data_IF_089481776438
#
_entry.id   IF_089481776438
#
_cell.length_a   1.000
_cell.length_b   1.000
_cell.length_c   1.000
_cell.angle_alpha   90.00
_cell.angle_beta   90.00
_cell.angle_gamma   90.00
#
_symmetry.space_group_name_H-M   'P 1'
#
loop_
_entity.id
_entity.type
_entity.pdbx_description
1 polymer ?
#
# COMPACT_ATOMS: atom_id res chain seq x y z
N UNK A 1 112.39 -39.46 195.38
CA UNK A 1 113.39 -39.47 194.34
C UNK A 1 112.66 -40.11 192.89
N UNK A 2 112.78 -39.44 191.45
CA UNK A 2 113.44 -37.71 191.63
C UNK A 2 113.47 -38.00 189.63
N UNK A 3 113.04 -36.83 188.93
CA UNK A 3 113.12 -35.37 189.46
C UNK A 3 114.76 -35.00 189.09
N UNK A 4 114.81 -33.69 187.95
CA UNK A 4 115.98 -33.07 187.78
C UNK A 4 116.92 -33.38 187.18
N UNK A 5 116.77 -33.03 185.70
CA UNK A 5 117.73 -32.66 184.57
C UNK A 5 117.12 -31.86 183.82
N UNK A 6 115.36 -31.67 183.63
CA UNK A 6 114.86 -30.85 182.34
C UNK A 6 115.71 -29.40 182.43
N UNK A 7 116.22 -29.04 182.60
CA UNK A 7 116.40 -27.50 183.10
C UNK A 7 117.33 -26.81 181.85
N UNK A 8 118.03 -26.99 181.17
CA UNK A 8 119.25 -26.77 180.36
C UNK A 8 118.43 -26.89 179.12
N UNK A 9 117.81 -27.66 179.22
CA UNK A 9 116.74 -27.51 177.72
C UNK A 9 115.66 -26.44 177.74
N UNK A 10 115.42 -25.86 178.79
CA UNK A 10 114.24 -24.88 178.88
C UNK A 10 114.73 -23.75 178.40
N UNK A 11 116.24 -23.51 179.16
CA UNK A 11 116.58 -22.13 178.90
C UNK A 11 116.53 -21.17 177.41
N UNK A 12 117.41 -21.79 176.52
CA UNK A 12 117.00 -21.61 174.97
C UNK A 12 116.53 -21.58 174.15
N UNK A 13 115.00 -22.60 174.82
CA UNK A 13 114.02 -22.82 174.21
C UNK A 13 112.98 -21.44 174.55
N UNK A 14 113.28 -21.25 175.93
CA UNK A 14 112.43 -19.73 175.98
C UNK A 14 112.86 -18.39 175.09
N UNK A 15 114.17 -18.22 174.89
CA UNK A 15 114.53 -17.49 174.19
C UNK A 15 114.15 -17.20 172.71
N UNK A 16 114.18 -18.00 171.78
CA UNK A 16 113.96 -18.19 170.66
C UNK A 16 111.93 -18.55 170.63
N UNK A 17 111.35 -18.78 171.43
CA UNK A 17 109.81 -18.51 171.82
C UNK A 17 109.58 -17.31 172.03
N UNK A 18 110.66 -16.14 172.24
CA UNK A 18 110.00 -14.67 172.52
C UNK A 18 110.56 -14.12 171.16
N UNK A 19 111.44 -14.47 170.26
CA UNK A 19 111.61 -14.13 168.96
C UNK A 19 110.32 -14.70 167.77
N UNK A 20 109.56 -16.14 168.20
CA UNK A 20 108.76 -16.13 167.32
C UNK A 20 107.33 -15.50 167.74
N UNK A 21 107.73 -15.33 169.00
CA UNK A 21 106.04 -14.15 169.65
C UNK A 21 105.83 -13.14 168.46
N UNK A 22 107.40 -12.11 168.84
CA UNK A 22 107.56 -11.03 168.05
C UNK A 22 106.89 -10.89 166.16
N UNK A 23 107.72 -11.99 165.86
CA UNK A 23 107.01 -12.15 164.64
C UNK A 23 106.08 -12.74 163.86
N UNK A 24 105.53 -13.61 164.96
CA UNK A 24 103.88 -13.52 165.06
C UNK A 24 102.94 -12.72 164.93
N UNK A 25 103.42 -11.56 165.52
CA UNK A 25 102.41 -10.76 166.45
C UNK A 25 102.47 -9.64 164.85
N UNK A 26 103.64 -9.22 164.25
CA UNK A 26 103.85 -8.41 162.53
C UNK A 26 102.88 -9.18 161.38
N UNK A 27 103.48 -10.43 161.68
CA UNK A 27 102.76 -11.48 160.56
C UNK A 27 101.03 -11.26 160.23
N UNK A 28 100.87 -11.26 162.19
CA UNK A 28 99.54 -11.34 162.15
C UNK A 28 98.63 -9.94 161.94
N UNK A 29 99.17 -8.78 162.17
CA UNK A 29 98.52 -7.60 161.95
C UNK A 29 98.43 -7.48 160.39
N UNK A 30 99.77 -7.73 159.46
CA UNK A 30 99.27 -7.66 157.86
C UNK A 30 98.78 -8.34 157.41
N UNK A 31 98.42 -9.91 157.93
CA UNK A 31 97.02 -10.91 157.85
C UNK A 31 95.86 -9.71 158.21
N UNK A 32 95.67 -9.44 159.57
CA UNK A 32 94.41 -8.94 159.70
C UNK A 32 94.13 -7.66 158.67
N UNK A 33 94.57 -6.62 158.20
CA UNK A 33 94.65 -6.01 156.89
C UNK A 33 94.35 -5.88 155.71
N UNK A 34 94.93 -7.61 154.82
CA UNK A 34 94.92 -8.15 154.45
C UNK A 34 93.57 -8.78 153.69
N UNK A 35 93.12 -9.46 155.24
CA UNK A 35 91.72 -9.96 155.34
C UNK A 35 90.65 -9.14 155.62
N UNK A 36 90.77 -8.09 155.99
CA UNK A 36 90.06 -7.05 155.94
C UNK A 36 89.76 -6.70 154.33
N UNK A 37 90.68 -5.61 153.87
CA UNK A 37 90.07 -5.25 152.39
C UNK A 37 89.83 -6.68 151.64
N UNK A 38 90.25 -8.25 151.45
CA UNK A 38 89.65 -9.15 150.83
C UNK A 38 88.32 -9.34 151.47
N UNK A 39 87.73 -9.19 152.49
CA UNK A 39 85.64 -9.17 153.11
C UNK A 39 85.85 -8.26 151.94
N UNK A 40 85.56 -6.93 152.14
CA UNK A 40 85.20 -5.41 151.29
C UNK A 40 85.53 -6.20 149.71
N UNK A 41 86.71 -6.64 149.30
CA UNK A 41 86.54 -7.16 147.44
C UNK A 41 85.48 -8.43 147.28
N UNK A 42 85.51 -9.25 148.50
CA UNK A 42 84.58 -10.55 148.19
C UNK A 42 82.72 -9.94 148.32
N UNK A 43 82.93 -9.37 149.45
CA UNK A 43 81.15 -8.67 149.24
C UNK A 43 80.79 -8.02 147.99
N UNK A 44 81.71 -6.94 147.40
CA UNK A 44 81.30 -6.25 146.70
C UNK A 44 80.97 -7.31 145.28
N UNK A 45 82.06 -8.49 145.02
CA UNK A 45 81.97 -9.33 143.98
C UNK A 45 80.43 -9.89 143.83
N UNK A 46 80.18 -10.52 145.32
CA UNK A 46 79.16 -11.03 145.29
C UNK A 46 77.69 -10.45 145.23
N UNK A 47 77.58 -8.87 145.33
CA UNK A 47 76.86 -8.21 144.81
C UNK A 47 76.14 -8.23 143.31
N UNK A 48 77.60 -7.76 142.89
CA UNK A 48 77.77 -7.85 141.79
C UNK A 48 76.97 -8.63 140.33
N UNK A 49 77.85 -10.27 140.84
CA UNK A 49 77.45 -11.94 141.00
C UNK A 49 75.34 -11.43 140.84
N UNK A 50 75.41 -11.07 141.91
CA UNK A 50 73.67 -11.59 142.23
C UNK A 50 72.61 -10.64 141.39
N UNK A 51 73.30 -9.42 141.21
CA UNK A 51 72.82 -8.48 139.77
C UNK A 51 72.91 -9.30 138.39
N UNK A 52 74.01 -9.54 138.62
CA UNK A 52 74.26 -10.22 136.83
C UNK A 52 73.37 -11.49 136.65
N UNK A 53 72.77 -12.08 137.55
CA UNK A 53 72.58 -13.41 137.50
C UNK A 53 70.74 -12.70 137.46
N UNK A 54 70.48 -11.72 138.26
CA UNK A 54 68.98 -11.47 137.93
C UNK A 54 68.75 -10.94 136.31
N UNK A 55 69.42 -10.10 135.89
CA UNK A 55 69.65 -9.52 134.75
C UNK A 55 69.89 -10.64 133.63
N UNK A 56 70.38 -11.81 133.56
CA UNK A 56 70.59 -12.80 133.19
C UNK A 56 68.99 -13.29 132.81
N UNK A 57 68.25 -13.55 134.25
CA UNK A 57 66.99 -14.25 133.96
C UNK A 57 65.56 -13.46 133.46
N UNK A 58 66.20 -12.24 133.85
CA UNK A 58 65.38 -11.04 133.64
C UNK A 58 65.22 -11.21 131.47
N UNK A 59 66.44 -11.58 131.16
CA UNK A 59 66.57 -11.61 129.79
C UNK A 59 66.18 -12.80 129.09
N UNK A 60 66.31 -14.13 129.62
CA UNK A 60 65.93 -15.73 129.34
C UNK A 60 64.61 -15.45 129.90
N UNK A 61 63.88 -14.46 130.44
CA UNK A 61 62.36 -14.75 130.60
C UNK A 61 61.47 -13.72 129.81
N UNK A 62 62.02 -12.82 129.07
CA UNK A 62 61.84 -11.44 128.00
C UNK A 62 61.77 -12.61 126.20
N UNK A 63 63.03 -13.35 126.14
CA UNK A 63 63.82 -14.04 124.76
C UNK A 63 63.02 -14.91 125.05
N UNK A 64 62.94 -16.18 125.93
CA UNK A 64 62.26 -17.43 126.18
C UNK A 64 61.09 -17.51 126.39
N UNK A 65 60.28 -16.16 126.67
CA UNK A 65 59.01 -15.87 127.25
C UNK A 65 57.35 -16.37 126.56
N UNK A 66 56.70 -16.87 126.98
CA UNK A 66 55.35 -17.24 126.20
C UNK A 66 54.67 -16.10 125.27
N UNK A 67 55.45 -14.99 125.99
CA UNK A 67 54.97 -13.54 125.04
C UNK A 67 56.16 -13.67 123.68
N UNK A 68 57.31 -14.08 123.25
CA UNK A 68 58.19 -14.05 121.90
C UNK A 68 57.63 -15.21 121.37
N UNK A 69 57.43 -16.73 121.92
CA UNK A 69 56.42 -17.24 121.23
C UNK A 69 55.24 -16.84 120.74
N UNK A 70 54.51 -15.99 121.08
CA UNK A 70 53.00 -15.88 120.78
C UNK A 70 53.09 -14.63 119.75
N UNK A 71 54.27 -13.79 119.51
CA UNK A 71 54.71 -12.71 118.52
C UNK A 71 55.31 -13.60 117.07
N UNK A 72 55.79 -14.35 117.24
CA UNK A 72 56.37 -15.47 116.05
C UNK A 72 54.95 -15.99 115.65
N UNK A 73 54.45 -16.71 116.30
CA UNK A 73 53.02 -17.09 116.08
C UNK A 73 52.22 -16.03 115.34
N UNK A 74 51.78 -14.80 115.88
CA UNK A 74 50.83 -13.84 115.27
C UNK A 74 51.80 -13.50 114.07
N UNK A 75 53.23 -13.26 114.02
CA UNK A 75 53.59 -12.91 112.74
C UNK A 75 53.39 -13.96 111.28
N UNK A 76 53.27 -15.68 111.74
CA UNK A 76 52.99 -16.03 111.13
C UNK A 76 51.67 -16.12 110.29
N UNK A 77 50.90 -16.04 111.58
CA UNK A 77 49.34 -15.41 110.99
C UNK A 77 48.76 -14.44 110.47
N UNK A 78 49.37 -13.27 110.44
CA UNK A 78 49.37 -12.48 110.10
C UNK A 78 50.15 -12.65 108.18
N UNK A 79 50.96 -13.27 108.03
CA UNK A 79 51.71 -13.28 107.26
C UNK A 79 50.38 -14.30 106.45
N UNK A 80 50.25 -15.38 106.60
CA UNK A 80 48.65 -16.35 106.32
C UNK A 80 47.52 -15.56 105.79
N UNK A 81 47.18 -14.88 106.61
CA UNK A 81 45.97 -13.91 106.46
C UNK A 81 46.56 -12.96 105.10
N UNK A 82 47.62 -12.19 105.19
CA UNK A 82 48.10 -11.31 104.03
C UNK A 82 47.94 -12.20 102.68
N UNK A 83 48.63 -13.29 102.45
CA UNK A 83 48.64 -14.51 101.62
C UNK A 83 47.25 -14.68 101.07
N UNK A 84 46.22 -14.99 102.10
CA UNK A 84 45.15 -14.86 101.97
C UNK A 84 43.91 -13.93 101.30
N UNK A 85 44.73 -12.91 102.19
CA UNK A 85 44.23 -11.49 101.28
C UNK A 85 44.21 -11.35 99.73
N UNK A 86 45.88 -11.86 99.34
CA UNK A 86 46.47 -11.82 98.23
C UNK A 86 45.59 -12.29 97.06
N UNK A 87 45.13 -13.69 97.74
CA UNK A 87 44.47 -14.68 97.12
C UNK A 87 43.03 -14.31 96.77
N UNK A 88 42.36 -14.26 97.02
CA UNK A 88 41.14 -13.30 97.47
C UNK A 88 40.70 -11.83 97.07
N UNK A 89 41.91 -11.12 96.92
CA UNK A 89 42.10 -10.50 96.05
C UNK A 89 42.60 -10.48 94.61
N UNK A 90 42.77 -11.40 94.11
CA UNK A 90 43.15 -11.82 92.61
C UNK A 90 42.00 -12.71 92.15
N UNK A 91 41.20 -13.09 93.04
CA UNK A 91 40.30 -13.99 93.03
C UNK A 91 39.14 -13.14 92.31
N UNK A 92 38.79 -12.15 93.04
CA UNK A 92 38.04 -10.80 92.88
C UNK A 92 38.20 -10.34 91.66
N UNK A 93 39.78 -9.99 91.45
CA UNK A 93 39.81 -9.22 90.17
C UNK A 93 39.48 -10.26 89.02
N UNK A 94 39.74 -11.52 89.28
CA UNK A 94 39.29 -12.47 88.04
C UNK A 94 38.19 -12.40 87.43
N UNK A 95 37.03 -12.54 88.92
CA UNK A 95 35.90 -12.46 88.84
C UNK A 95 35.19 -11.45 88.04
N UNK A 96 35.57 -10.14 88.27
CA UNK A 96 35.20 -8.54 87.89
C UNK A 96 36.01 -8.71 86.41
N UNK A 97 37.04 -9.44 86.04
CA UNK A 97 36.98 -9.27 84.45
C UNK A 97 36.18 -10.13 83.75
N UNK A 98 36.09 -11.65 84.16
CA UNK A 98 34.36 -12.45 83.89
C UNK A 98 33.43 -11.60 83.70
N UNK A 99 32.90 -10.99 85.20
CA UNK A 99 31.97 -9.82 84.33
C UNK A 99 31.94 -9.07 83.25
N UNK A 100 33.19 -8.30 83.23
CA UNK A 100 33.37 -7.52 82.28
C UNK A 100 32.94 -8.00 80.69
N UNK A 101 34.06 -9.30 80.70
CA UNK A 101 33.67 -9.78 79.48
C UNK A 101 32.43 -10.67 79.02
N UNK A 102 32.14 -11.01 80.29
CA UNK A 102 30.26 -11.32 79.65
C UNK A 102 29.36 -10.36 79.63
N UNK A 103 29.37 -9.10 80.07
CA UNK A 103 28.37 -7.84 80.09
C UNK A 103 29.07 -7.22 78.80
N UNK A 104 30.07 -7.50 77.97
CA UNK A 104 30.92 -7.40 76.53
C UNK A 104 30.22 -8.33 75.33
N UNK A 105 29.99 -9.95 75.63
CA UNK A 105 29.17 -10.82 75.03
C UNK A 105 27.63 -10.77 75.00
N UNK A 106 26.98 -10.14 75.92
CA UNK A 106 25.82 -9.74 76.12
C UNK A 106 25.12 -8.66 75.11
N UNK A 107 26.16 -7.15 74.88
CA UNK A 107 26.09 -6.22 74.42
C UNK A 107 26.86 -6.41 73.17
N UNK A 108 27.09 -7.34 72.61
CA UNK A 108 27.40 -7.90 71.17
C UNK A 108 25.73 -8.75 70.88
N UNK A 109 25.71 -10.25 71.52
CA UNK A 109 24.68 -11.02 71.17
C UNK A 109 23.13 -9.53 71.35
N UNK A 110 22.96 -8.45 71.78
CA UNK A 110 22.21 -7.83 72.02
C UNK A 110 22.26 -6.95 70.27
N UNK A 111 23.42 -6.47 70.04
CA UNK A 111 23.58 -5.90 68.80
C UNK A 111 23.19 -6.90 67.66
N UNK A 112 23.58 -8.09 68.04
CA UNK A 112 23.07 -9.07 66.90
C UNK A 112 21.67 -9.16 66.18
N UNK A 113 21.02 -10.05 67.90
CA UNK A 113 19.81 -10.16 67.88
C UNK A 113 18.86 -8.08 67.44
N UNK A 114 19.52 -7.29 67.43
CA UNK A 114 18.84 -6.07 67.20
C UNK A 114 19.04 -5.55 65.27
N UNK A 115 20.14 -6.13 64.99
CA UNK A 115 20.53 -6.65 63.42
C UNK A 115 19.20 -7.64 62.81
N UNK A 116 19.38 -8.77 63.13
CA UNK A 116 18.25 -9.41 63.02
C UNK A 116 16.87 -8.59 63.00
N UNK A 117 16.26 -8.10 64.02
CA UNK A 117 15.38 -7.40 64.29
C UNK A 117 14.96 -6.49 63.44
N UNK A 118 15.70 -5.84 62.61
CA UNK A 118 16.10 -5.02 61.73
C UNK A 118 15.52 -5.30 60.29
N UNK A 119 16.30 -6.82 60.13
CA UNK A 119 15.94 -7.40 59.28
C UNK A 119 15.01 -8.13 58.77
N UNK A 120 14.45 -8.49 60.19
CA UNK A 120 13.02 -9.34 60.08
C UNK A 120 11.59 -8.78 59.32
N UNK A 121 11.46 -8.69 58.37
CA UNK A 121 10.51 -7.86 57.10
C UNK A 121 9.26 -8.85 58.23
N UNK A 122 8.02 -7.86 58.88
CA UNK A 122 7.39 -8.47 59.38
C UNK A 122 6.34 -9.60 58.11
N UNK A 123 6.25 -10.44 59.12
CA UNK A 123 4.65 -11.57 57.99
C UNK A 123 4.18 -10.81 57.45
N UNK A 124 3.35 -9.56 58.55
CA UNK A 124 1.96 -8.73 57.51
C UNK A 124 2.69 -8.45 56.10
N UNK A 125 3.85 -8.14 55.98
CA UNK A 125 4.33 -7.43 54.77
C UNK A 125 4.52 -8.63 53.73
N UNK A 126 4.95 -9.62 54.00
CA UNK A 126 5.15 -10.69 52.77
C UNK A 126 3.47 -11.30 52.59
N UNK A 127 2.63 -11.36 53.38
CA UNK A 127 0.69 -11.47 53.23
C UNK A 127 0.64 -10.53 52.31
N UNK A 128 0.90 -9.00 52.50
CA UNK A 128 0.78 -8.00 51.71
C UNK A 128 1.46 -8.10 50.46
N UNK A 129 2.58 -8.48 50.03
CA UNK A 129 3.25 -8.49 48.74
C UNK A 129 2.30 -9.91 47.89
N UNK A 130 2.27 -10.49 48.54
CA UNK A 130 1.59 -11.85 48.01
C UNK A 130 0.12 -11.53 47.32
N UNK A 131 -0.43 -10.61 48.69
CA UNK A 131 -1.79 -9.99 48.20
C UNK A 131 -2.01 -9.27 47.15
N UNK A 132 -0.87 -7.93 46.85
CA UNK A 132 -0.42 -7.47 45.77
C UNK A 132 -0.18 -8.03 44.50
N UNK A 133 0.63 -9.27 44.58
CA UNK A 133 1.03 -9.87 43.52
C UNK A 133 -0.27 -10.68 43.29
N UNK A 134 -1.08 -11.34 43.94
CA UNK A 134 -2.32 -11.83 43.28
C UNK A 134 -3.40 -11.34 42.53
N UNK A 135 -3.48 -9.71 43.39
CA UNK A 135 -4.15 -9.14 42.83
C UNK A 135 -3.75 -8.61 41.19
N UNK A 136 -2.58 -8.60 41.28
CA UNK A 136 -1.78 -8.28 40.10
C UNK A 136 -2.08 -8.88 39.03
N UNK A 137 -2.08 -10.42 39.15
CA UNK A 137 -2.28 -11.90 38.61
C UNK A 137 -3.90 -11.54 38.45
N UNK A 138 -4.64 -11.30 39.12
CA UNK A 138 -6.30 -10.98 38.50
C UNK A 138 -6.57 -10.01 37.81
N UNK A 139 -6.00 -9.05 38.08
CA UNK A 139 -5.93 -8.01 36.94
C UNK A 139 -5.40 -8.06 35.53
N UNK A 140 -3.98 -9.07 35.20
CA UNK A 140 -3.24 -9.25 33.99
C UNK A 140 -4.80 -9.97 33.62
N UNK A 141 -5.14 -11.21 34.31
CA UNK A 141 -6.16 -12.37 33.66
C UNK A 141 -7.45 -11.44 33.12
N UNK A 142 -8.04 -11.11 33.87
CA UNK A 142 -9.06 -10.18 33.25
C UNK A 142 -8.99 -9.50 32.22
N UNK A 143 -7.58 -9.03 32.17
CA UNK A 143 -7.33 -8.03 31.01
C UNK A 143 -7.15 -9.05 29.60
N UNK A 144 -6.45 -10.32 30.01
CA UNK A 144 -6.81 -11.11 29.01
C UNK A 144 -7.89 -11.69 28.29
N UNK A 145 -8.21 -11.62 29.54
CA UNK A 145 -10.01 -12.22 29.34
C UNK A 145 -10.79 -11.05 28.26
N UNK A 146 -10.73 -9.96 28.86
CA UNK A 146 -10.87 -9.12 27.80
C UNK A 146 -10.31 -8.53 26.78
N UNK A 147 -9.55 -8.77 26.51
CA UNK A 147 -8.63 -9.07 25.03
C UNK A 147 -9.16 -10.67 24.00
N UNK A 148 -8.96 -11.31 24.90
CA UNK A 148 -9.90 -12.60 23.91
C UNK A 148 -10.77 -12.51 23.82
N UNK A 149 -12.29 -11.91 24.60
CA UNK A 149 -13.42 -11.68 24.29
C UNK A 149 -13.50 -10.75 23.06
N UNK A 150 -13.01 -9.42 22.96
CA UNK A 150 -12.89 -8.62 21.82
C UNK A 150 -11.88 -9.69 20.54
N UNK A 151 -10.78 -10.49 20.67
CA UNK A 151 -10.43 -11.47 19.62
C UNK A 151 -11.00 -12.34 18.83
N UNK A 152 -12.54 -13.21 19.95
CA UNK A 152 -13.39 -13.35 19.36
C UNK A 152 -14.39 -12.94 18.62
N UNK A 153 -15.20 -11.53 19.10
CA UNK A 153 -15.93 -11.22 18.40
C UNK A 153 -15.30 -10.40 16.94
N UNK A 154 -13.96 -10.20 16.74
CA UNK A 154 -13.86 -9.85 15.64
C UNK A 154 -13.23 -10.50 14.73
N UNK A 155 -13.02 -12.16 15.24
CA UNK A 155 -13.20 -13.52 14.48
C UNK A 155 -14.58 -13.83 14.04
N UNK A 156 -15.24 -13.83 15.02
CA UNK A 156 -16.91 -13.89 13.99
C UNK A 156 -17.64 -13.15 13.13
N UNK A 157 -17.10 -11.51 13.59
CA UNK A 157 -17.31 -11.09 12.35
C UNK A 157 -16.78 -10.68 10.98
N UNK A 158 -15.35 -11.46 10.90
CA UNK A 158 -14.69 -11.57 10.04
C UNK A 158 -14.89 -12.86 9.87
N UNK A 159 -15.55 -13.99 10.15
CA UNK A 159 -16.15 -15.27 9.52
C UNK A 159 -17.44 -14.79 8.71
N UNK A 160 -18.17 -13.78 9.25
CA UNK A 160 -19.55 -13.48 8.74
C UNK A 160 -19.44 -12.75 7.26
N UNK A 161 -18.01 -11.62 7.64
CA UNK A 161 -17.32 -11.46 6.37
C UNK A 161 -17.03 -12.12 5.35
N UNK A 162 -16.38 -13.12 5.84
CA UNK A 162 -16.08 -14.40 4.52
C UNK A 162 -17.26 -15.20 3.64
N UNK A 163 -18.85 -15.22 5.06
CA UNK A 163 -19.59 -15.92 3.91
C UNK A 163 -20.17 -14.61 3.47
N UNK A 164 -20.29 -13.49 3.68
CA UNK A 164 -20.72 -12.78 2.88
C UNK A 164 -19.90 -12.53 1.48
N UNK A 165 -18.66 -12.79 1.29
CA UNK A 165 -17.55 -12.64 0.06
C UNK A 165 -17.83 -14.13 -0.73
N UNK A 166 -18.18 -15.39 -0.10
CA UNK A 166 -18.58 -16.52 -0.84
C UNK A 166 -20.06 -16.59 -1.43
N UNK A 167 -20.64 -15.76 -0.62
CA UNK A 167 -22.35 -16.07 -1.35
C UNK A 167 -22.56 -14.89 -2.20
N UNK A 168 -21.89 -13.52 -2.09
CA UNK A 168 -21.57 -12.78 -3.59
C UNK A 168 -20.80 -13.48 -4.46
N UNK A 169 -20.09 -13.90 -4.13
CA UNK A 169 -18.86 -14.84 -5.15
C UNK A 169 -19.92 -16.10 -6.05
N UNK A 170 -20.82 -16.85 -5.10
CA UNK A 170 -21.69 -17.49 -5.84
C UNK A 170 -22.57 -16.97 -7.15
N UNK A 171 -23.24 -15.88 -6.25
CA UNK A 171 -24.42 -15.24 -6.82
C UNK A 171 -23.71 -14.61 -8.21
N UNK A 172 -22.59 -13.88 -8.51
CA UNK A 172 -21.73 -13.64 -9.35
C UNK A 172 -21.77 -14.78 -10.23
N UNK A 173 -21.06 -16.10 -10.17
CA UNK A 173 -21.29 -17.16 -10.92
C UNK A 173 -22.56 -17.40 -11.41
N UNK A 174 -23.67 -17.94 -10.62
CA UNK A 174 -24.73 -17.95 -11.06
C UNK A 174 -25.37 -17.16 -11.89
N UNK A 175 -25.11 -15.78 -11.78
CA UNK A 175 -25.36 -14.47 -12.95
C UNK A 175 -24.44 -14.79 -13.93
N UNK A 176 -22.85 -15.04 -13.83
CA UNK A 176 -22.22 -15.36 -15.28
C UNK A 176 -22.58 -16.46 -16.36
N UNK A 177 -23.08 -17.64 -15.54
CA UNK A 177 -23.91 -19.19 -15.94
C UNK A 177 -25.13 -18.53 -17.30
N UNK A 178 -26.15 -17.75 -15.94
CA UNK A 178 -27.43 -17.13 -16.78
C UNK A 178 -26.69 -15.90 -17.70
N UNK A 179 -26.09 -15.21 -17.44
CA UNK A 179 -25.30 -14.46 -18.44
C UNK A 179 -24.76 -15.11 -20.07
N UNK A 180 -24.43 -15.83 -19.78
CA UNK A 180 -23.58 -17.31 -20.73
C UNK A 180 -24.60 -17.82 -21.63
N UNK A 181 -25.51 -18.28 -20.76
CA UNK A 181 -27.32 -19.17 -21.54
C UNK A 181 -27.55 -17.86 -22.58
N UNK A 182 -28.16 -16.54 -21.88
CA UNK A 182 -28.32 -15.94 -22.54
C UNK A 182 -28.13 -14.82 -23.61
N UNK A 183 -26.99 -14.85 -23.69
CA UNK A 183 -25.53 -14.32 -25.09
C UNK A 183 -25.81 -16.34 -25.63
N UNK A 184 -25.80 -16.91 -25.41
CA UNK A 184 -26.07 -18.58 -26.36
C UNK A 184 -26.78 -18.52 -27.42
N UNK A 185 -28.47 -18.99 -27.27
CA UNK A 185 -30.03 -17.88 -26.95
C UNK A 185 -30.04 -16.71 -28.20
N UNK A 186 -29.17 -15.63 -27.29
CA UNK A 186 -29.24 -14.59 -28.27
C UNK A 186 -28.33 -14.72 -30.00
N UNK A 187 -27.48 -15.37 -29.54
CA UNK A 187 -26.17 -16.24 -30.58
C UNK A 187 -27.02 -17.10 -31.72
N UNK A 188 -27.84 -17.82 -31.47
CA UNK A 188 -28.52 -18.73 -31.68
C UNK A 188 -29.60 -18.37 -33.00
N UNK A 189 -30.92 -17.65 -31.77
CA UNK A 189 -31.52 -16.72 -32.54
C UNK A 189 -30.86 -15.46 -33.91
N UNK A 190 -29.77 -14.85 -33.77
CA UNK A 190 -29.09 -14.76 -34.78
C UNK A 190 -29.10 -15.77 -36.18
N UNK A 191 -28.39 -16.59 -35.58
CA UNK A 191 -27.97 -17.98 -36.82
C UNK A 191 -29.71 -18.06 -37.36
N UNK A 192 -30.74 -18.47 -36.92
CA UNK A 192 -31.89 -18.81 -37.12
C UNK A 192 -32.29 -17.56 -38.12
N UNK A 193 -32.20 -16.17 -37.79
CA UNK A 193 -32.66 -15.33 -38.17
C UNK A 193 -31.49 -15.10 -39.93
N UNK A 194 -30.43 -15.30 -39.76
CA UNK A 194 -29.55 -15.75 -40.88
C UNK A 194 -29.94 -16.78 -42.10
N UNK A 195 -30.34 -18.01 -41.46
CA UNK A 195 -30.31 -19.10 -42.33
C UNK A 195 -31.97 -18.87 -42.59
N UNK A 196 -32.70 -17.77 -42.12
CA UNK A 196 -33.88 -17.60 -42.78
C UNK A 196 -33.97 -16.72 -44.14
N UNK A 197 -33.14 -15.66 -43.75
CA UNK A 197 -32.54 -14.70 -44.43
C UNK A 197 -32.04 -15.56 -46.00
N UNK A 198 -30.91 -15.96 -45.62
CA UNK A 198 -30.12 -17.03 -47.16
C UNK A 198 -31.58 -17.85 -47.64
N UNK A 199 -32.14 -18.64 -46.67
CA UNK A 199 -33.29 -19.20 -47.35
C UNK A 199 -34.36 -18.64 -48.14
N UNK A 200 -34.74 -17.32 -47.99
CA UNK A 200 -35.77 -16.03 -48.43
C UNK A 200 -35.09 -15.79 -49.71
N UNK A 201 -33.71 -15.83 -49.42
CA UNK A 201 -32.97 -15.22 -50.75
C UNK A 201 -32.33 -16.35 -51.57
N UNK A 202 -32.31 -17.47 -51.58
CA UNK A 202 -32.46 -18.76 -52.61
C UNK A 202 -33.62 -18.78 -52.95
N UNK A 203 -34.77 -18.69 -52.38
CA UNK A 203 -36.06 -18.62 -52.94
C UNK A 203 -36.17 -17.57 -53.78
N UNK A 204 -36.24 -16.42 -53.89
CA UNK A 204 -36.41 -15.22 -54.31
C UNK A 204 -35.22 -15.51 -55.68
N UNK A 205 -34.29 -15.81 -55.93
CA UNK A 205 -33.46 -16.32 -56.75
C UNK A 205 -33.91 -16.95 -57.74
N UNK A 206 -34.56 -18.26 -57.24
CA UNK A 206 -34.97 -19.19 -57.87
C UNK A 206 -36.25 -19.05 -58.72
N UNK A 207 -36.93 -17.99 -58.16
CA UNK A 207 -38.19 -17.32 -58.39
C UNK A 207 -37.63 -16.64 -59.32
N UNK A 208 -36.46 -15.52 -59.42
CA UNK A 208 -36.45 -15.12 -60.64
C UNK A 208 -35.71 -15.53 -61.99
N UNK A 209 -34.99 -16.88 -61.82
CA UNK A 209 -34.73 -17.51 -62.58
C UNK A 209 -36.25 -18.20 -63.23
N UNK A 210 -37.05 -18.63 -62.70
CA UNK A 210 -38.41 -19.16 -63.42
C UNK A 210 -39.00 -17.83 -64.07
N UNK A 211 -38.98 -16.96 -63.64
CA UNK A 211 -39.61 -15.85 -64.08
C UNK A 211 -38.87 -15.01 -65.56
N UNK A 212 -37.75 -15.02 -65.31
CA UNK A 212 -36.67 -14.72 -66.51
C UNK A 212 -37.11 -16.17 -67.51
N UNK A 213 -36.98 -17.20 -67.66
CA UNK A 213 -36.94 -18.69 -68.34
C UNK A 213 -38.72 -18.19 -69.17
N UNK A 214 -39.84 -18.21 -67.86
CA UNK A 214 -41.10 -18.02 -68.75
C UNK A 214 -40.56 -16.39 -69.29
N UNK A 215 -40.14 -15.90 -69.65
CA UNK A 215 -39.97 -14.64 -70.40
C UNK A 215 -39.39 -14.99 -71.64
N UNK A 216 -38.74 -15.65 -71.34
CA UNK A 216 -37.86 -15.90 -72.51
C UNK A 216 -38.65 -17.17 -73.22
N UNK A 217 -39.25 -17.77 -72.68
CA UNK A 217 -40.51 -18.94 -73.22
C UNK A 217 -41.60 -18.65 -74.24
N UNK A 218 -42.20 -17.44 -73.63
CA UNK A 218 -43.36 -16.44 -73.86
C UNK A 218 -42.76 -15.86 -75.41
N UNK A 219 -41.90 -15.19 -74.83
CA UNK A 219 -40.94 -14.47 -76.50
C UNK A 219 -40.74 -15.04 -77.50
N UNK A 220 -40.63 -16.25 -77.28
CA UNK A 220 -39.96 -17.51 -78.72
C UNK A 220 -41.46 -18.39 -78.98
N UNK A 221 -42.46 -18.30 -78.24
CA UNK A 221 -43.66 -18.51 -78.34
C UNK A 221 -44.20 -17.78 -79.12
N UNK A 222 -44.50 -16.49 -78.98
CA UNK A 222 -44.99 -15.08 -80.22
C UNK A 222 -44.00 -14.82 -81.35
N UNK A 223 -42.62 -15.31 -81.25
CA UNK A 223 -42.17 -15.24 -82.35
C UNK A 223 -42.47 -16.47 -83.35
N UNK A 224 -42.94 -17.80 -82.79
CA UNK A 224 -42.88 -19.09 -83.52
C UNK A 224 -44.18 -18.71 -84.65
N UNK A 225 -45.53 -17.99 -83.38
CA UNK A 225 -46.73 -17.72 -83.86
C UNK A 225 -46.63 -16.61 -84.73
N UNK A 226 -45.87 -15.52 -84.66
CA UNK A 226 -45.67 -14.49 -85.59
C UNK A 226 -45.20 -15.61 -87.38
N UNK A 227 -43.83 -16.58 -87.24
CA UNK A 227 -43.52 -16.90 -88.27
C UNK A 227 -44.61 -18.01 -88.77
N UNK A 228 -45.29 -18.43 -88.06
CA UNK A 228 -46.21 -19.34 -88.76
C UNK A 228 -47.52 -18.78 -89.23
N UNK A 229 -47.58 -17.29 -88.53
CA UNK A 229 -48.95 -16.25 -89.43
C UNK A 229 -48.44 -16.06 -91.07
N UNK A 230 -46.67 -15.97 -90.68
CA UNK A 230 -45.81 -14.90 -92.45
C UNK A 230 -46.08 -16.80 -93.16
N UNK A 231 -45.82 -17.85 -93.02
CA UNK A 231 -45.79 -18.80 -93.53
C UNK A 231 -46.89 -19.40 -94.00
N UNK A 232 -48.52 -19.44 -93.55
CA UNK A 232 -49.95 -19.83 -93.54
C UNK A 232 -50.25 -18.50 -94.69
N UNK A 233 -49.71 -17.18 -94.45
CA UNK A 233 -50.17 -16.19 -95.62
C UNK A 233 -49.57 -16.09 -97.04
N UNK A 234 -48.17 -17.09 -96.74
CA UNK A 234 -47.50 -17.03 -98.25
C UNK A 234 -47.80 -18.34 -98.63
N UNK A 235 -48.39 -19.41 -98.18
CA UNK A 235 -49.48 -20.15 -99.00
C UNK A 235 -50.52 -20.02 -99.39
N UNK A 236 -51.06 -18.83 -98.51
CA UNK A 236 -52.56 -18.72 -98.96
C UNK A 236 -52.21 -17.68 -100.40
N UNK A 237 -51.24 -17.24 -100.11
CA UNK A 237 -51.20 -15.99 -101.62
C UNK A 237 -50.30 -17.47 -102.76
N UNK A 238 -49.87 -18.35 -102.50
CA UNK A 238 -49.84 -19.52 -103.67
C UNK A 238 -50.56 -19.72 -103.85
N UNK A 239 -51.52 -20.14 -102.88
CA UNK A 239 -53.27 -21.04 -103.47
C UNK A 239 -53.81 -19.72 -104.63
N UNK A 240 -53.66 -18.73 -103.80
CA UNK A 240 -54.26 -18.09 -104.80
C UNK A 240 -54.15 -17.61 -106.14
N UNK A 241 -52.49 -17.58 -106.05
CA UNK A 241 -51.52 -17.40 -107.47
C UNK A 241 -52.22 -18.86 -108.28
N UNK A 242 -52.34 -19.54 -107.87
CA UNK A 242 -52.24 -21.30 -108.75
C UNK A 242 -53.92 -21.08 -108.91
N UNK A 243 -54.72 -20.62 -107.96
CA UNK A 243 -56.19 -20.72 -108.21
C UNK A 243 -56.50 -19.43 -109.57
N UNK A 244 -55.60 -18.59 -109.44
CA UNK A 244 -55.67 -17.45 -110.63
C UNK A 244 -55.07 -18.47 -111.83
N UNK A 245 -54.22 -18.26 -111.41
CA UNK A 245 -53.57 -19.42 -113.28
C UNK A 245 -54.40 -20.73 -113.96
N UNK A 246 -55.05 -21.44 -112.33
CA UNK A 246 -56.18 -22.00 -112.85
C UNK A 246 -57.10 -21.78 -113.41
N UNK A 247 -57.87 -20.74 -113.06
CA UNK A 247 -58.55 -20.08 -113.92
C UNK A 247 -58.05 -19.24 -115.37
N UNK A 248 -56.93 -18.73 -115.36
CA UNK A 248 -56.61 -18.62 -117.01
C UNK A 248 -55.90 -19.38 -117.54
N UNK A 249 -55.61 -20.96 -116.71
CA UNK A 249 -56.43 -21.84 -117.70
C UNK A 249 -57.60 -22.77 -118.66
N UNK A 250 -58.47 -22.86 -117.64
CA UNK A 250 -59.96 -22.66 -117.72
C UNK A 250 -60.37 -21.87 -118.76
N UNK A 251 -60.11 -20.52 -119.01
CA UNK A 251 -60.49 -19.54 -119.95
C UNK A 251 -59.70 -19.52 -121.49
N UNK A 252 -58.05 -20.09 -121.27
CA UNK A 252 -57.51 -20.47 -122.33
C UNK A 252 -57.27 -21.68 -122.99
N UNK A 253 -58.01 -22.67 -121.83
CA UNK A 253 -58.30 -23.98 -122.36
C UNK A 253 -59.83 -24.35 -122.67
N UNK A 254 -60.50 -23.38 -123.02
CA UNK A 254 -62.18 -22.96 -123.77
C UNK A 254 -61.57 -22.87 -125.09
N UNK A 255 -61.10 -23.95 -126.05
CA UNK A 255 -61.33 -24.08 -127.09
C UNK A 255 -62.42 -23.11 -127.93
N UNK A 256 -61.82 -21.99 -128.03
CA UNK A 256 -62.72 -20.48 -129.02
C UNK A 256 -62.41 -21.28 -130.78
N UNK A 257 -63.19 -22.09 -131.13
CA UNK A 257 -63.35 -21.81 -132.34
C UNK A 257 -63.11 -21.30 -133.42
N UNK A 258 -62.45 -20.82 -133.63
CA UNK A 258 -61.86 -19.67 -134.63
C UNK A 258 -61.41 -19.77 -135.97
N UNK A 259 -61.87 -19.78 -136.58
CA UNK A 259 -61.49 -20.34 -138.02
C UNK A 259 -60.21 -19.27 -138.55
N UNK A 260 -60.36 -17.88 -137.88
CA UNK A 260 -59.65 -16.90 -138.23
C UNK A 260 -58.07 -16.94 -137.58
N UNK A 261 -58.04 -17.75 -136.91
CA UNK A 261 -57.13 -18.04 -136.17
C UNK A 261 -55.25 -18.46 -136.87
N UNK A 262 -55.78 -19.41 -137.60
CA UNK A 262 -54.49 -20.12 -138.09
C UNK A 262 -54.64 -19.11 -139.53
N UNK A 263 -55.22 -18.29 -139.60
CA UNK A 263 -54.43 -16.89 -140.52
C UNK A 263 -54.31 -16.00 -140.11
N UNK A 264 -54.22 -15.82 -138.74
CA UNK A 264 -53.38 -15.08 -137.42
C UNK A 264 -52.31 -15.11 -137.46
N UNK A 265 -51.90 -16.98 -137.35
CA UNK A 265 -50.66 -17.21 -136.95
C UNK A 265 -49.41 -16.79 -137.57
N UNK A 266 -49.92 -16.79 -139.08
CA UNK A 266 -49.06 -16.10 -140.24
C UNK A 266 -49.30 -14.84 -140.24
N UNK A 267 -50.09 -13.85 -140.05
CA UNK A 267 -49.76 -12.43 -139.84
C UNK A 267 -49.13 -12.21 -138.47
N UNK A 268 -48.92 -12.34 -137.32
CA UNK A 268 -48.14 -12.69 -136.01
C UNK A 268 -46.88 -13.02 -136.90
N UNK A 269 -46.66 -13.97 -137.44
CA UNK A 269 -44.88 -13.83 -137.76
C UNK A 269 -44.58 -12.97 -138.52
N UNK A 270 -45.09 -12.48 -139.40
CA UNK A 270 -44.70 -10.89 -139.97
C UNK A 270 -44.73 -10.15 -139.42
N UNK A 271 -45.62 -9.69 -138.67
CA UNK A 271 -46.05 -8.29 -137.24
C UNK A 271 -44.88 -8.95 -136.22
N UNK A 272 -44.29 -9.64 -135.82
CA UNK A 272 -43.23 -9.93 -134.57
C UNK A 272 -41.89 -9.49 -135.67
N UNK A 273 -41.65 -9.57 -137.21
CA UNK A 273 -40.68 -9.11 -137.84
C UNK A 273 -40.79 -7.61 -138.10
N UNK A 274 -41.96 -7.23 -138.34
CA UNK A 274 -42.09 -5.66 -138.43
C UNK A 274 -41.94 -5.49 -137.26
N UNK A 275 -42.18 -5.54 -135.87
CA UNK A 275 -41.39 -5.00 -134.44
C UNK A 275 -40.48 -5.33 -134.13
N UNK A 276 -39.62 -6.44 -134.58
CA UNK A 276 -38.40 -6.21 -134.36
C UNK A 276 -37.60 -5.00 -135.15
N UNK A 277 -38.19 -5.12 -136.41
CA UNK A 277 -37.74 -3.88 -137.17
C UNK A 277 -38.40 -2.02 -136.60
N UNK A 278 -39.18 -2.42 -136.11
CA UNK A 278 -39.65 -0.89 -135.68
C UNK A 278 -38.84 -0.83 -134.12
N UNK A 279 -38.53 -2.18 -133.41
CA UNK A 279 -37.85 -1.66 -131.69
C UNK A 279 -35.98 -1.44 -132.33
N UNK A 280 -35.57 -2.30 -133.62
CA UNK A 280 -34.36 -1.63 -134.25
C UNK A 280 -34.56 -0.09 -135.13
N UNK A 281 -35.63 0.38 -135.16
CA UNK A 281 -35.46 1.47 -135.74
C UNK A 281 -35.95 2.37 -134.13
N UNK A 282 -36.22 1.77 -133.12
CA UNK A 282 -36.51 2.60 -132.18
C UNK A 282 -35.01 2.76 -131.48
N UNK A 283 -34.73 1.74 -131.57
CA UNK A 283 -33.05 1.84 -130.90
C UNK A 283 -32.54 2.81 -131.93
N UNK A 284 -32.27 2.80 -132.98
CA UNK A 284 -31.17 4.02 -134.26
C UNK A 284 -32.01 5.10 -133.55
N UNK A 285 -33.38 5.46 -133.65
CA UNK A 285 -33.80 6.73 -133.60
C UNK A 285 -33.38 7.14 -131.54
N UNK A 286 -33.38 6.26 -130.99
CA UNK A 286 -32.33 6.80 -129.69
C UNK A 286 -31.19 7.01 -130.06
N UNK A 287 -30.45 6.36 -130.26
CA UNK A 287 -28.89 6.28 -130.78
C UNK A 287 -28.78 7.64 -131.26
N UNK A 288 -29.31 8.14 -132.90
CA UNK A 288 -29.48 9.28 -133.16
C UNK A 288 -30.27 10.77 -132.33
N UNK A 289 -30.80 10.24 -131.29
CA UNK A 289 -31.18 11.05 -130.69
C UNK A 289 -29.95 11.76 -129.32
N UNK A 290 -29.38 10.49 -128.88
CA UNK A 290 -28.09 10.80 -128.72
C UNK A 290 -27.07 11.31 -129.38
N UNK A 291 -26.88 11.02 -130.12
CA UNK A 291 -25.69 11.42 -131.16
C UNK A 291 -26.01 12.98 -131.62
N UNK A 292 -27.45 13.45 -131.65
CA UNK A 292 -28.16 14.74 -131.65
C UNK A 292 -27.80 15.59 -130.42
N UNK A 293 -28.26 14.91 -129.49
CA UNK A 293 -27.62 15.45 -127.70
C UNK A 293 -26.55 15.83 -127.37
N UNK A 294 -25.64 14.94 -127.89
CA UNK A 294 -24.14 15.15 -127.64
C UNK A 294 -22.84 15.77 -128.57
N UNK A 295 -24.04 15.52 -130.02
CA UNK A 295 -22.95 16.80 -130.97
C UNK A 295 -21.40 16.06 -131.69
N UNK A 296 -22.24 14.11 -131.57
CA UNK A 296 -20.85 13.82 -131.95
C UNK A 296 -21.17 12.75 -132.64
N UNK A 297 -21.21 12.26 -134.25
CA UNK A 297 -21.60 11.50 -135.11
C UNK A 297 -20.85 10.50 -134.88
N UNK A 298 -19.54 9.72 -134.45
CA UNK A 298 -19.19 8.41 -134.15
C UNK A 298 -19.49 7.90 -132.75
N UNK A 299 -20.38 6.76 -132.87
CA UNK A 299 -20.42 5.92 -132.01
C UNK A 299 -19.62 5.20 -130.72
N UNK A 300 -18.08 5.00 -131.44
CA UNK A 300 -17.63 4.40 -130.89
C UNK A 300 -17.04 5.17 -129.44
N UNK A 301 -16.77 6.77 -130.17
CA UNK A 301 -15.93 8.09 -129.24
C UNK A 301 -17.47 8.07 -128.46
N UNK A 302 -18.85 8.45 -128.93
CA UNK A 302 -20.22 8.43 -127.41
C UNK A 302 -19.60 7.42 -126.99
N UNK A 303 -19.30 5.98 -126.84
CA UNK A 303 -19.30 4.89 -126.24
C UNK A 303 -17.99 5.08 -125.29
N UNK A 304 -16.82 5.66 -126.28
CA UNK A 304 -15.65 5.93 -124.86
C UNK A 304 -15.95 7.07 -124.10
N UNK A 305 -17.13 7.81 -124.58
CA UNK A 305 -17.15 9.24 -123.16
C UNK A 305 -17.93 8.92 -122.13
N UNK A 306 -18.99 7.88 -122.43
CA UNK A 306 -20.03 7.61 -121.56
C UNK A 306 -18.87 6.12 -120.68
N UNK A 307 -18.01 5.18 -121.36
CA UNK A 307 -17.00 5.02 -120.37
C UNK A 307 -16.03 5.41 -119.41
N UNK A 308 -15.73 6.88 -120.26
CA UNK A 308 -15.09 7.62 -118.66
C UNK A 308 -15.81 8.49 -118.15
N UNK A 309 -17.42 9.12 -118.54
CA UNK A 309 -18.53 9.37 -117.32
C UNK A 309 -18.41 8.17 -116.46
N UNK A 310 -18.98 6.98 -116.82
CA UNK A 310 -18.62 5.72 -115.74
C UNK A 310 -17.41 5.70 -115.48
N UNK A 311 -16.03 5.68 -115.40
CA UNK A 311 -14.96 5.79 -114.82
C UNK A 311 -14.84 6.46 -113.92
N UNK A 312 -15.34 7.63 -114.41
CA UNK A 312 -15.50 9.06 -113.24
C UNK A 312 -16.24 9.22 -112.35
N UNK A 313 -17.66 8.86 -112.46
CA UNK A 313 -18.58 8.24 -111.37
C UNK A 313 -18.12 6.97 -110.89
N UNK A 314 -17.77 6.00 -110.78
CA UNK A 314 -16.92 4.81 -110.53
C UNK A 314 -15.99 5.09 -109.45
N UNK A 315 -15.05 6.28 -109.88
CA UNK A 315 -14.24 6.37 -108.96
C UNK A 315 -14.86 7.68 -107.92
N UNK A 316 -15.82 8.42 -107.86
CA UNK A 316 -16.28 9.10 -107.34
C UNK A 316 -17.19 8.40 -106.14
N UNK A 317 -17.93 7.52 -106.87
CA UNK A 317 -18.47 6.36 -105.80
C UNK A 317 -17.08 5.76 -105.04
N UNK A 318 -16.43 5.54 -105.71
CA UNK A 318 -14.71 4.65 -104.77
C UNK A 318 -14.69 5.68 -103.95
N UNK A 319 -14.38 7.02 -103.96
CA UNK A 319 -14.20 8.23 -102.95
C UNK A 319 -15.48 8.33 -102.03
N UNK A 320 -16.80 8.55 -102.46
CA UNK A 320 -17.59 8.48 -101.51
C UNK A 320 -17.54 7.59 -100.20
N UNK A 321 -17.27 6.47 -100.71
CA UNK A 321 -16.78 5.03 -99.79
C UNK A 321 -15.74 4.68 -98.95
N UNK A 322 -14.88 5.41 -99.31
CA UNK A 322 -13.48 5.73 -98.47
C UNK A 322 -13.65 6.79 -97.94
N UNK A 323 -14.66 8.20 -97.96
CA UNK A 323 -15.09 9.04 -97.18
C UNK A 323 -16.20 8.95 -95.89
N UNK A 324 -16.66 7.64 -96.34
CA UNK A 324 -17.91 6.99 -95.63
C UNK A 324 -16.95 6.01 -94.61
N UNK A 325 -16.11 5.21 -95.00
CA UNK A 325 -15.19 4.79 -93.94
C UNK A 325 -14.30 5.62 -93.14
N UNK A 326 -13.84 6.52 -93.80
CA UNK A 326 -13.14 7.86 -92.78
C UNK A 326 -13.54 8.32 -91.83
N UNK A 327 -15.31 8.53 -92.12
CA UNK A 327 -16.33 9.22 -91.26
C UNK A 327 -16.83 7.56 -90.04
N UNK A 328 -16.67 6.83 -90.70
CA UNK A 328 -16.95 5.16 -89.84
C UNK A 328 -15.79 5.49 -88.97
N UNK A 329 -14.58 5.38 -89.21
CA UNK A 329 -13.24 5.52 -88.48
C UNK A 329 -13.45 6.32 -87.26
N UNK A 330 -13.57 7.72 -88.14
CA UNK A 330 -13.85 9.09 -86.99
C UNK A 330 -14.81 8.82 -86.34
N UNK A 331 -16.02 8.19 -86.36
CA UNK A 331 -17.06 8.19 -85.58
C UNK A 331 -16.67 7.16 -84.57
N UNK A 332 -16.19 5.63 -84.84
CA UNK A 332 -15.28 4.90 -83.46
C UNK A 332 -14.55 5.57 -82.82
N UNK A 333 -13.48 6.18 -83.02
CA UNK A 333 -12.49 7.06 -82.35
C UNK A 333 -13.15 7.82 -81.80
N UNK A 334 -14.21 8.83 -81.98
CA UNK A 334 -15.13 9.53 -81.42
C UNK A 334 -15.85 9.04 -79.69
N UNK A 335 -16.70 7.52 -80.39
CA UNK A 335 -16.99 6.66 -79.22
C UNK A 335 -15.84 6.40 -78.21
N UNK A 336 -14.75 5.90 -78.92
CA UNK A 336 -13.10 5.76 -78.40
C UNK A 336 -12.94 6.64 -76.82
N UNK A 337 -12.90 7.80 -77.25
CA UNK A 337 -12.78 9.35 -76.82
C UNK A 337 -13.78 9.92 -75.92
N UNK A 338 -15.04 9.91 -76.08
CA UNK A 338 -16.08 9.98 -74.80
C UNK A 338 -16.47 8.39 -73.89
N UNK A 339 -15.76 7.36 -74.67
CA UNK A 339 -16.01 6.34 -72.96
C UNK A 339 -14.50 6.30 -72.22
N UNK A 340 -13.49 6.94 -73.22
CA UNK A 340 -12.38 7.14 -72.23
C UNK A 340 -12.97 8.44 -71.36
N UNK A 341 -13.63 10.15 -71.41
CA UNK A 341 -13.94 10.50 -71.05
C UNK A 341 -15.16 10.36 -70.05
N UNK A 342 -15.84 9.42 -70.15
CA UNK A 342 -16.65 8.82 -69.02
C UNK A 342 -15.64 8.26 -68.01
N UNK A 343 -14.97 7.34 -68.19
CA UNK A 343 -13.70 6.63 -67.45
C UNK A 343 -13.25 7.53 -66.53
N UNK A 344 -12.82 8.79 -67.20
CA UNK A 344 -11.92 9.75 -66.02
C UNK A 344 -12.65 10.24 -65.32
N UNK A 345 -14.30 10.55 -66.05
CA UNK A 345 -15.19 11.20 -64.94
C UNK A 345 -15.56 10.34 -63.97
N UNK A 346 -15.56 9.22 -64.13
CA UNK A 346 -16.07 8.46 -62.83
C UNK A 346 -15.07 8.20 -61.83
N UNK A 347 -13.46 8.26 -62.55
CA UNK A 347 -12.16 7.98 -61.56
C UNK A 347 -12.44 9.61 -60.86
N UNK A 348 -12.91 10.66 -61.16
CA UNK A 348 -12.47 11.81 -60.57
C UNK A 348 -13.68 12.36 -59.68
N UNK A 349 -14.85 11.71 -59.91
CA UNK A 349 -15.78 12.03 -58.68
C UNK A 349 -15.60 10.54 -57.68
N UNK A 350 -14.87 10.02 -58.19
CA UNK A 350 -14.81 8.64 -56.99
C UNK A 350 -13.45 9.21 -56.16
N UNK A 351 -12.36 10.00 -56.75
CA UNK A 351 -11.30 10.47 -55.96
C UNK A 351 -12.26 11.32 -54.93
N UNK A 352 -12.99 12.94 -55.55
CA UNK A 352 -13.64 13.48 -54.78
C UNK A 352 -14.47 13.06 -53.82
N UNK A 353 -15.06 12.17 -53.97
CA UNK A 353 -15.88 11.35 -52.75
C UNK A 353 -14.90 10.58 -51.82
N UNK A 354 -13.57 10.32 -52.06
CA UNK A 354 -12.79 9.60 -51.17
C UNK A 354 -12.43 10.55 -50.39
N UNK A 355 -11.68 11.62 -50.67
CA UNK A 355 -11.70 13.15 -50.55
C UNK A 355 -12.62 13.79 -49.25
N UNK A 356 -13.94 13.64 -49.65
CA UNK A 356 -15.36 14.16 -49.18
C UNK A 356 -15.25 13.00 -48.19
N UNK A 357 -15.64 11.94 -47.77
CA UNK A 357 -15.28 11.00 -46.58
C UNK A 357 -13.93 10.99 -45.29
N UNK A 358 -12.99 11.14 -46.39
CA UNK A 358 -11.60 11.54 -45.51
C UNK A 358 -12.16 12.81 -44.77
N UNK A 359 -12.26 13.77 -44.97
CA UNK A 359 -12.81 14.82 -44.43
C UNK A 359 -13.59 14.97 -43.46
N UNK A 360 -14.79 14.82 -44.02
CA UNK A 360 -15.85 14.41 -43.26
C UNK A 360 -15.53 13.10 -41.73
N UNK A 361 -14.51 12.16 -41.54
CA UNK A 361 -14.06 11.51 -40.93
C UNK A 361 -13.22 12.84 -40.11
N UNK A 362 -12.27 13.19 -40.52
CA UNK A 362 -11.95 14.21 -39.78
C UNK A 362 -12.36 15.10 -39.01
N UNK A 363 -13.19 15.69 -39.69
CA UNK A 363 -14.53 16.99 -38.94
C UNK A 363 -15.23 15.79 -37.75
N UNK A 364 -15.67 14.51 -38.03
CA UNK A 364 -16.40 13.73 -37.10
C UNK A 364 -15.51 13.72 -35.61
N UNK A 365 -14.48 13.18 -36.08
CA UNK A 365 -12.81 12.98 -35.08
C UNK A 365 -12.95 14.35 -33.77
N UNK A 366 -12.23 15.19 -34.83
CA UNK A 366 -12.53 16.68 -34.12
C UNK A 366 -13.54 17.26 -33.68
N UNK A 367 -15.11 16.98 -33.86
CA UNK A 367 -16.16 17.20 -33.45
C UNK A 367 -16.11 16.15 -32.44
N UNK A 368 -16.26 14.96 -32.41
CA UNK A 368 -15.94 14.05 -31.20
C UNK A 368 -15.25 14.34 -30.11
N UNK A 369 -13.89 14.88 -30.44
CA UNK A 369 -13.07 15.74 -29.00
C UNK A 369 -13.64 16.94 -28.85
N UNK A 370 -14.04 17.50 -29.23
CA UNK A 370 -14.74 18.91 -28.77
C UNK A 370 -15.73 18.40 -27.98
N UNK A 371 -16.24 17.87 -28.09
CA UNK A 371 -17.65 17.66 -27.31
C UNK A 371 -17.14 16.69 -26.07
N UNK A 372 -15.90 15.66 -26.44
CA UNK A 372 -15.38 15.19 -24.83
C UNK A 372 -14.63 16.31 -24.07
N UNK A 373 -14.11 17.01 -24.40
CA UNK A 373 -13.29 18.47 -23.81
C UNK A 373 -14.76 19.36 -23.42
N UNK A 374 -15.67 19.40 -23.93
CA UNK A 374 -16.81 20.11 -23.53
C UNK A 374 -17.52 19.17 -22.70
N UNK A 375 -17.55 18.27 -22.31
CA UNK A 375 -18.36 17.05 -21.64
C UNK A 375 -17.54 17.84 -20.12
N UNK A 376 -15.84 17.25 -20.42
CA UNK A 376 -15.34 17.37 -19.50
C UNK A 376 -15.17 18.64 -18.49
N UNK A 377 -15.10 20.06 -19.34
CA UNK A 377 -15.03 21.26 -18.57
C UNK A 377 -16.86 21.23 -18.17
N UNK A 378 -17.31 20.99 -18.29
CA UNK A 378 -19.14 21.14 -18.02
C UNK A 378 -18.76 20.22 -16.60
N UNK A 379 -18.10 18.98 -16.51
CA UNK A 379 -18.54 18.36 -15.52
C UNK A 379 -17.42 19.20 -14.34
N UNK A 380 -16.07 19.57 -15.04
CA UNK A 380 -15.21 20.51 -13.96
C UNK A 380 -15.88 21.99 -13.47
N UNK A 381 -16.67 22.50 -14.16
CA UNK A 381 -17.77 23.78 -13.75
C UNK A 381 -18.60 22.90 -13.33
N UNK A 382 -19.42 21.85 -13.01
CA UNK A 382 -20.60 21.69 -12.26
C UNK A 382 -20.03 20.91 -10.80
N UNK A 383 -18.70 20.39 -10.66
CA UNK A 383 -18.17 19.67 -9.62
C UNK A 383 -17.48 21.46 -8.55
N UNK A 384 -16.96 22.59 -9.53
CA UNK A 384 -16.54 23.72 -8.69
C UNK A 384 -18.14 24.89 -8.17
N UNK A 385 -18.83 24.46 -8.72
CA UNK A 385 -20.04 24.87 -8.29
C UNK A 385 -21.02 24.03 -7.20
N UNK A 386 -21.13 22.85 -7.28
CA UNK A 386 -21.67 22.08 -6.42
C UNK A 386 -20.59 22.43 -5.03
N UNK A 387 -19.04 22.25 -5.30
CA UNK A 387 -18.02 22.53 -3.95
C UNK A 387 -18.59 24.38 -3.70
N UNK A 388 -18.98 24.97 -4.68
CA UNK A 388 -18.95 26.60 -3.85
C UNK A 388 -20.45 26.69 -3.28
N UNK A 389 -21.44 26.10 -3.90
CA UNK A 389 -22.77 25.97 -3.23
C UNK A 389 -22.34 24.99 -1.32
N UNK A 390 -21.78 24.23 -1.07
CA UNK A 390 -21.17 23.57 -0.19
C UNK A 390 -20.24 24.41 1.07
N UNK A 391 -19.64 25.69 0.32
CA UNK A 391 -19.36 26.56 1.02
C UNK A 391 -19.68 27.76 1.17
N UNK A 392 -20.75 28.42 0.59
CA UNK A 392 -21.98 28.67 1.00
C UNK A 392 -22.70 28.79 1.91
N UNK A 393 -23.29 27.00 1.72
CA UNK A 393 -24.34 26.57 2.95
C UNK A 393 -23.35 26.64 4.47
N UNK A 394 -21.72 26.17 3.89
CA UNK A 394 -21.00 26.18 5.62
C UNK A 394 -21.00 27.49 5.76
N UNK A 395 -20.94 28.77 5.29
CA UNK A 395 -20.58 29.90 5.57
C UNK A 395 -22.24 30.21 6.33
N UNK A 396 -23.54 29.93 5.67
CA UNK A 396 -24.81 30.16 5.58
C UNK A 396 -25.14 29.36 6.90
N UNK A 397 -24.69 28.52 7.67
CA UNK A 397 -24.44 27.28 8.30
C UNK A 397 -23.77 28.38 9.91
N UNK A 398 -22.06 28.55 9.85
CA UNK A 398 -21.80 29.28 10.80
C UNK A 398 -22.29 30.49 11.03
N UNK A 399 -23.39 31.43 9.99
CA UNK A 399 -23.93 32.74 10.22
C UNK A 399 -25.02 32.51 11.12
N UNK A 400 -25.43 31.34 11.16
CA UNK A 400 -27.03 31.23 11.95
C UNK A 400 -26.29 30.79 13.46
N UNK A 401 -25.23 29.78 13.42
CA UNK A 401 -24.79 29.49 14.67
C UNK A 401 -23.69 30.36 15.25
N UNK A 402 -23.07 31.85 15.08
CA UNK A 402 -22.89 32.77 15.43
C UNK A 402 -23.90 33.73 15.99
N UNK A 403 -25.05 33.59 15.57
CA UNK A 403 -26.93 34.33 16.33
C UNK A 403 -26.59 36.13 15.24
N UNK A 404 -25.37 36.35 14.32
CA UNK A 404 -25.28 37.41 13.78
C UNK A 404 -26.33 37.94 13.49
N UNK A 405 -26.72 39.30 13.84
CA UNK A 405 -27.62 40.17 13.92
C UNK A 405 -27.68 40.84 12.38
N UNK A 406 -28.80 40.66 11.45
CA UNK A 406 -29.09 40.67 10.34
C UNK A 406 -29.05 42.45 9.85
N UNK A 407 -29.48 42.82 10.94
CA UNK A 407 -29.47 44.52 11.08
C UNK A 407 -28.60 45.28 9.87
N UNK A 408 -27.08 45.12 9.83
CA UNK A 408 -26.09 45.35 8.99
C UNK A 408 -26.80 45.36 7.38
N UNK A 409 -27.33 43.72 7.01
CA UNK A 409 -27.23 43.24 6.30
C UNK A 409 -28.45 43.25 5.07
N UNK A 410 -29.47 43.26 6.13
CA UNK A 410 -30.77 44.09 5.36
C UNK A 410 -30.20 45.43 4.85
N UNK A 411 -29.85 45.88 5.04
CA UNK A 411 -30.27 47.79 4.73
C UNK A 411 -29.19 47.63 3.33
N UNK A 412 -28.18 47.07 3.20
CA UNK A 412 -28.15 46.67 1.54
C UNK A 412 -28.69 45.83 0.66
N UNK A 413 -28.76 44.73 1.16
CA UNK A 413 -29.93 43.78 0.41
C UNK A 413 -31.42 43.99 0.43
N UNK A 414 -31.75 44.87 -0.42
CA UNK A 414 -33.08 45.77 -0.07
C UNK A 414 -34.24 44.44 -1.03
N UNK A 415 -34.01 43.36 -1.19
CA UNK A 415 -35.15 42.04 -0.81
C UNK A 415 -34.24 40.91 -0.84
N UNK A 416 -34.74 40.52 0.41
CA UNK A 416 -34.20 39.02 0.66
C UNK A 416 -33.17 38.60 1.20
N UNK A 417 -32.51 37.92 2.51
CA UNK A 417 -31.94 37.10 3.08
C UNK A 417 -31.24 36.28 2.67
N UNK A 418 -30.71 35.42 1.25
CA UNK A 418 -30.22 34.94 0.43
C UNK A 418 -28.48 34.64 0.25
N UNK A 419 -27.53 34.12 0.85
CA UNK A 419 -26.42 34.32 0.75
C UNK A 419 -26.14 33.78 -0.95
N UNK A 420 -25.79 35.16 -1.57
CA UNK A 420 -25.06 34.46 -3.01
C UNK A 420 -23.82 35.01 -3.50
N UNK A 421 -23.07 34.43 -4.32
CA UNK A 421 -21.74 34.54 -4.49
C UNK A 421 -21.02 36.16 -4.38
N UNK A 422 -22.04 36.88 -4.73
CA UNK A 422 -21.31 37.95 -4.68
C UNK A 422 -21.68 38.95 -3.43
N UNK A 423 -22.64 38.79 -2.67
CA UNK A 423 -22.51 38.65 -0.87
C UNK A 423 -21.73 38.09 -0.02
N UNK A 424 -21.06 37.59 -0.26
CA UNK A 424 -20.23 36.46 0.47
C UNK A 424 -19.18 37.15 1.38
N UNK A 425 -18.80 38.06 0.85
CA UNK A 425 -17.54 39.12 1.46
C UNK A 425 -17.89 40.15 2.60
N UNK A 426 -19.38 40.41 2.62
CA UNK A 426 -20.16 41.37 3.36
C UNK A 426 -20.56 40.22 4.38
N UNK A 427 -20.97 38.71 4.17
CA UNK A 427 -21.46 37.84 5.52
C UNK A 427 -20.07 37.89 6.01
N UNK A 428 -19.17 37.26 5.67
CA UNK A 428 -17.82 37.13 5.87
C UNK A 428 -17.13 37.82 6.99
N UNK A 429 -16.95 39.34 6.63
CA UNK A 429 -16.61 40.47 7.38
C UNK A 429 -17.76 41.05 8.23
N UNK A 430 -19.16 40.45 8.31
CA UNK A 430 -19.92 40.18 9.94
C UNK A 430 -19.17 39.32 10.98
N UNK A 431 -19.23 38.54 10.43
CA UNK A 431 -18.51 36.73 11.21
C UNK A 431 -17.67 37.42 11.50
N UNK A 432 -16.39 37.62 10.96
CA UNK A 432 -14.98 38.09 11.17
C UNK A 432 -15.52 39.06 12.33
N UNK A 433 -15.98 39.98 12.32
CA UNK A 433 -16.68 40.85 13.32
C UNK A 433 -17.48 40.00 14.61
N UNK A 434 -17.86 39.63 14.45
CA UNK A 434 -18.49 39.09 15.64
C UNK A 434 -17.58 37.61 16.28
N UNK A 435 -16.68 37.33 15.50
CA UNK A 435 -15.78 35.99 16.10
C UNK A 435 -14.49 37.00 17.12
N UNK A 436 -14.21 38.21 16.50
CA UNK A 436 -13.10 38.82 17.01
C UNK A 436 -14.10 39.66 18.46
N UNK A 437 -15.60 39.89 18.27
CA UNK A 437 -15.99 40.21 19.16
C UNK A 437 -15.95 38.99 20.48
N UNK A 438 -16.31 37.49 20.29
CA UNK A 438 -16.63 36.84 21.08
C UNK A 438 -14.91 36.14 21.21
N UNK A 439 -13.89 36.42 20.86
CA UNK A 439 -12.54 36.46 21.12
C UNK A 439 -11.87 37.19 22.03
N UNK A 440 -12.71 38.42 21.94
CA UNK A 440 -11.86 39.60 22.75
C UNK A 440 -12.68 39.34 24.45
N UNK A 441 -14.03 38.79 24.40
CA UNK A 441 -14.59 38.38 25.61
C UNK A 441 -13.63 37.06 26.21
N UNK A 442 -13.53 36.30 25.74
CA UNK A 442 -12.98 35.18 26.04
C UNK A 442 -11.40 34.98 26.21
N UNK A 443 -10.66 36.32 25.99
CA UNK A 443 -9.55 37.24 26.50
C UNK A 443 -9.43 37.78 27.64
N UNK A 444 -10.60 38.08 27.60
CA UNK A 444 -10.47 38.60 29.15
C UNK A 444 -11.13 38.21 30.02
N UNK A 445 -12.02 36.75 29.81
CA UNK A 445 -11.75 36.15 30.81
C UNK A 445 -10.77 35.33 30.98
N UNK A 446 -9.79 34.70 30.18
CA UNK A 446 -8.12 34.01 30.23
C UNK A 446 -7.33 34.85 31.36
N UNK A 447 -7.61 36.35 30.86
CA UNK A 447 -6.43 36.66 31.68
C UNK A 447 -6.87 36.64 33.22
N UNK A 448 -7.69 36.58 33.78
CA UNK A 448 -8.39 36.08 35.00
C UNK A 448 -8.16 35.01 35.27
N UNK A 449 -7.80 33.95 34.52
CA UNK A 449 -7.54 32.72 35.21
C UNK A 449 -6.32 32.19 34.79
N UNK A 450 -4.94 32.76 35.49
CA UNK A 450 -3.82 32.28 35.56
C UNK A 450 -2.84 32.37 36.66
N UNK A 451 -3.23 31.43 37.64
CA UNK A 451 -2.55 31.33 38.89
C UNK A 451 -1.62 29.96 38.70
N UNK A 452 0.16 30.22 38.15
CA UNK A 452 1.06 29.47 38.50
C UNK A 452 1.07 28.06 38.71
N UNK A 453 1.90 27.46 36.61
CA UNK A 453 2.77 26.31 36.75
C UNK A 453 4.10 26.83 35.79
N UNK A 454 4.82 26.02 35.87
CA UNK A 454 6.22 26.46 35.25
C UNK A 454 6.56 26.02 34.13
N UNK A 455 7.39 26.91 33.55
CA UNK A 455 8.54 26.89 32.28
C UNK A 455 8.63 25.51 31.15
N UNK A 456 8.95 25.57 29.80
CA UNK A 456 9.92 25.15 29.22
C UNK A 456 9.06 24.04 28.42
N UNK A 457 8.88 24.26 27.03
CA UNK A 457 9.67 23.44 26.29
C UNK A 457 8.98 24.14 24.53
N UNK A 458 9.76 24.84 23.89
CA UNK A 458 9.04 25.09 22.52
C UNK A 458 10.08 24.44 21.53
N UNK A 459 9.30 22.93 20.83
CA UNK A 459 10.29 22.22 19.91
C UNK A 459 10.27 23.21 18.69
N UNK A 460 10.99 23.78 17.94
CA UNK A 460 11.28 24.42 16.83
C UNK A 460 11.05 23.19 15.61
N UNK A 461 9.94 23.42 14.71
CA UNK A 461 9.64 22.42 13.78
C UNK A 461 9.68 23.35 12.01
N UNK A 462 10.41 23.09 11.29
CA UNK A 462 10.63 23.35 10.09
C UNK A 462 9.77 22.99 9.44
N UNK A 463 9.16 24.45 8.17
CA UNK A 463 8.97 23.93 7.04
C UNK A 463 9.24 24.46 5.90
N UNK A 464 10.15 23.11 5.60
CA UNK A 464 10.44 23.00 4.32
C UNK A 464 10.00 21.84 3.85
N UNK A 465 9.50 21.58 2.16
CA UNK A 465 9.37 20.79 1.35
C UNK A 465 7.74 20.59 1.04
N UNK A 466 7.25 21.66 0.46
CA UNK A 466 6.73 20.70 -0.81
C UNK A 466 6.65 22.23 -1.70
N UNK A 467 7.27 22.52 -2.27
CA UNK A 467 7.26 23.46 -3.50
C UNK A 467 8.22 23.07 -4.62
N UNK A 468 8.10 21.95 -5.63
CA UNK A 468 8.75 21.71 -6.90
C UNK A 468 9.07 20.40 -6.86
N UNK A 469 7.96 20.21 -8.24
CA UNK A 469 7.49 19.56 -8.84
C UNK A 469 6.67 19.82 -9.92
N UNK A 470 6.72 20.12 -11.26
CA UNK A 470 6.49 20.38 -12.42
C UNK A 470 7.27 21.52 -13.36
N UNK A 471 8.49 20.93 -13.80
CA UNK A 471 8.72 21.06 -15.75
C UNK A 471 9.03 19.67 -15.92
#
# INVERSE_FOLDING_TARGET
MTDQLDQLAAAELQRLQRQHRSLQLDLRGLLEEKTKRLKKQNHMINVLQQENEKLKEEIKTLEGGTHARRNTNKEKQLSNLQEQQSELQRAYQNEQTNLWELEGHIRKMEKEIDALRRNEVPDNCYKDTICKVQKSVVKLENRLDVVNKKCSDVLTENSKMRDAINHMLQDRANFNEMWQSMVTQFNDGKKLIMDLIDQSTMAFDQRQELCTKLSVLKDRNENDKVMHIQEMREMQRRLEHDAKLQKFFDIKGQKRLNPELEQRELDKKQSQKENYERQLFEYKEIIERIKQLYGEDDTERLVAQFKRQEDENFALFNYVNELSHEVEVLNDTTQELTEEIERQKSEQTEKELKLKTEALDYLNDELARIEQLAKETSEKKHNLSNRLQQLLKGIEDIFKLLACDDAPILNVLSSKTFLTVHNVKLFIGVIERRVNIIISTINIEDNSNRILARKDRVPKFNIRESAKMKH
#
